data_IF_094688977653
#
_entry.id   IF_094688977653
#
_cell.length_a   1.000
_cell.length_b   1.000
_cell.length_c   1.000
_cell.angle_alpha   90.00
_cell.angle_beta   90.00
_cell.angle_gamma   90.00
#
_symmetry.space_group_name_H-M   'P 1'
#
loop_
_entity.id
_entity.type
_entity.pdbx_description
1 polymer ?
#
# COMPACT_ATOMS: atom_id res chain seq x y z
N UNK A 1 -7.83 11.16 -4.04
CA UNK A 1 -8.17 11.18 -5.82
C UNK A 1 -9.08 11.31 -6.46
N UNK A 2 -9.25 12.18 -7.48
CA UNK A 2 -10.18 12.92 -8.05
C UNK A 2 -10.00 12.64 -10.20
N UNK A 3 -10.62 12.25 -11.03
CA UNK A 3 -10.34 11.64 -11.92
C UNK A 3 -11.43 12.70 -12.97
N UNK A 4 -11.27 13.07 -14.32
CA UNK A 4 -12.23 14.30 -15.15
C UNK A 4 -13.01 13.07 -15.91
N UNK A 5 -12.81 11.56 -15.65
CA UNK A 5 -14.02 10.74 -15.68
C UNK A 5 -13.68 9.57 -14.94
N UNK A 6 -14.87 8.60 -15.14
CA UNK A 6 -14.68 7.12 -14.58
C UNK A 6 -13.73 6.23 -15.16
N UNK A 7 -12.59 6.09 -13.86
CA UNK A 7 -12.11 5.40 -14.66
C UNK A 7 -11.61 4.14 -13.18
N UNK A 8 -11.35 2.81 -14.00
CA UNK A 8 -10.57 1.58 -12.70
C UNK A 8 -9.74 2.18 -12.61
N UNK A 9 -9.15 2.25 -11.53
CA UNK A 9 -8.50 2.70 -10.93
C UNK A 9 -7.76 1.33 -10.50
N UNK A 10 -6.69 0.50 -10.51
CA UNK A 10 -5.79 -0.43 -9.46
C UNK A 10 -4.23 0.42 -9.01
N UNK A 11 -4.49 -0.51 -7.35
CA UNK A 11 -3.53 0.11 -6.84
C UNK A 11 -2.51 -0.98 -6.43
N UNK A 12 -1.26 -1.04 -6.48
CA UNK A 12 -1.01 -2.50 -5.78
C UNK A 12 0.58 -1.50 -5.49
N UNK A 13 1.04 -2.75 -4.76
CA UNK A 13 2.64 -2.85 -3.94
C UNK A 13 3.87 -2.53 -5.67
N UNK A 14 4.59 -2.13 -5.49
CA UNK A 14 5.56 -2.45 -6.57
C UNK A 14 6.20 -3.98 -6.84
N UNK A 15 6.37 -4.40 -5.41
CA UNK A 15 7.10 -5.78 -5.14
C UNK A 15 5.81 -6.74 -5.40
N UNK A 16 4.69 -6.32 -5.73
CA UNK A 16 3.50 -7.46 -5.31
C UNK A 16 3.28 -8.22 -4.39
N UNK A 17 3.87 -7.82 -3.03
CA UNK A 17 4.22 -8.35 -1.83
C UNK A 17 3.23 -7.93 -0.66
N UNK A 18 2.70 -6.71 -1.06
CA UNK A 18 2.39 -5.93 0.45
C UNK A 18 2.90 -5.54 1.31
N UNK A 19 4.18 -6.27 1.45
CA UNK A 19 5.27 -6.04 2.42
C UNK A 19 6.30 -5.11 2.18
N UNK A 20 6.70 -4.66 3.54
CA UNK A 20 7.96 -3.39 3.44
C UNK A 20 8.78 -4.13 4.27
N UNK A 21 9.88 -4.44 4.00
CA UNK A 21 11.33 -4.57 4.77
C UNK A 21 11.49 -3.31 5.63
N UNK A 22 11.83 -3.28 7.54
CA UNK A 22 12.23 -2.09 8.21
C UNK A 22 13.21 -1.76 8.44
N UNK A 23 14.11 -3.38 8.18
CA UNK A 23 15.55 -4.09 9.12
C UNK A 23 14.99 -4.55 10.38
N UNK A 24 16.26 -5.37 10.32
CA UNK A 24 16.43 -5.55 12.00
C UNK A 24 15.40 -6.98 12.34
N UNK A 25 14.79 -7.44 11.24
CA UNK A 25 13.51 -8.67 11.03
C UNK A 25 12.35 -8.36 10.84
N UNK A 26 11.86 -7.06 11.29
CA UNK A 26 11.00 -6.43 10.72
C UNK A 26 10.37 -6.13 9.45
N UNK A 27 8.97 -6.32 9.28
CA UNK A 27 8.17 -5.41 8.46
C UNK A 27 6.91 -5.06 8.30
N UNK A 28 6.40 -4.47 7.70
CA UNK A 28 4.78 -3.71 8.06
C UNK A 28 4.16 -3.96 6.45
N UNK A 29 2.95 -5.03 7.06
CA UNK A 29 1.94 -5.23 6.27
C UNK A 29 1.44 -3.78 5.49
N UNK A 30 1.01 -3.70 4.12
CA UNK A 30 0.49 -3.08 3.62
C UNK A 30 -0.81 -2.78 3.15
N UNK A 31 -2.02 -2.08 3.27
CA UNK A 31 -3.00 -2.30 3.30
C UNK A 31 -3.45 -0.86 2.42
N UNK A 32 -4.60 -0.96 1.26
CA UNK A 32 -5.40 0.34 1.31
C UNK A 32 -7.57 -0.50 1.16
N UNK A 33 -7.50 0.37 2.26
CA UNK A 33 -8.63 0.15 2.75
C UNK A 33 -9.04 -1.20 3.16
N UNK A 34 -7.76 -1.80 3.87
CA UNK A 34 -7.99 -2.86 4.35
C UNK A 34 -7.62 -3.88 4.14
N UNK A 35 -7.46 -4.20 2.67
CA UNK A 35 -7.20 -4.85 1.45
C UNK A 35 -5.66 -4.77 1.34
N UNK A 36 -5.24 -6.17 1.66
CA UNK A 36 -3.48 -6.39 1.28
C UNK A 36 -3.03 -6.04 0.40
N UNK A 37 -2.33 -4.74 -0.31
CA UNK A 37 -1.75 -4.63 -1.52
C UNK A 37 -0.63 -5.37 -2.03
N UNK A 38 -0.21 -6.75 -1.64
CA UNK A 38 -0.06 -8.03 -2.34
C UNK A 38 -1.14 -8.76 -3.08
N UNK A 39 -2.19 -8.48 -2.94
CA UNK A 39 -3.49 -8.70 -3.54
C UNK A 39 -3.94 -7.76 -4.92
N UNK A 40 -3.32 -6.48 -4.49
CA UNK A 40 -4.34 -5.61 -5.00
C UNK A 40 -5.49 -5.03 -4.64
N UNK A 41 -6.01 -4.27 -4.76
CA UNK A 41 -6.99 -3.19 -4.90
C UNK A 41 -7.24 -2.52 -5.99
N UNK A 42 -8.66 -2.36 -6.30
CA UNK A 42 -9.51 -2.07 -7.34
C UNK A 42 -10.26 -1.15 -7.02
N UNK A 43 -10.63 0.36 -7.73
CA UNK A 43 -12.37 0.56 -7.54
C UNK A 43 -12.04 1.79 -8.83
N UNK A 44 -13.69 1.98 -8.87
CA UNK A 44 -14.02 3.14 -9.55
C UNK A 44 -13.70 4.83 -8.98
N UNK A 45 -12.72 5.22 -9.70
CA UNK A 45 -12.77 6.63 -9.66
C UNK A 45 -12.95 7.64 -10.17
N UNK A 46 -14.06 8.81 -10.11
CA UNK A 46 -14.62 9.67 -11.00
C UNK A 46 -14.86 11.13 -10.65
N UNK A 47 -15.17 12.27 -10.67
CA UNK A 47 -14.88 13.77 -10.76
C UNK A 47 -15.40 13.76 -9.09
N UNK A 48 -16.09 13.05 -8.51
CA UNK A 48 -16.88 12.77 -7.18
C UNK A 48 -15.61 13.16 -6.35
N UNK A 49 -14.68 12.07 -6.65
CA UNK A 49 -13.37 11.98 -5.96
C UNK A 49 -13.37 10.76 -4.84
N UNK A 50 -12.25 9.55 -4.83
CA UNK A 50 -12.11 8.61 -3.69
C UNK A 50 -10.87 9.26 -2.34
N UNK A 51 -11.05 9.02 -1.90
CA UNK A 51 -10.44 8.67 -0.54
C UNK A 51 -9.71 7.22 -0.34
N UNK A 52 -8.41 6.71 -0.16
CA UNK A 52 -7.92 5.72 0.10
C UNK A 52 -7.38 5.62 1.67
N UNK A 53 -7.48 4.90 2.22
CA UNK A 53 -6.38 4.68 3.50
C UNK A 53 -5.45 3.82 3.31
N UNK A 54 -4.30 4.17 3.23
CA UNK A 54 -3.15 3.54 3.60
C UNK A 54 -2.99 3.37 4.69
N UNK A 55 -2.76 1.89 5.56
CA UNK A 55 -2.30 1.34 6.39
C UNK A 55 -1.40 0.36 6.51
N UNK A 56 -0.09 0.74 7.93
CA UNK A 56 1.11 -0.33 8.19
C UNK A 56 0.96 -0.92 9.21
N UNK A 57 0.78 -1.95 8.92
CA UNK A 57 1.08 -3.28 10.20
C UNK A 57 2.34 -3.54 10.66
N UNK A 58 2.97 -2.94 11.71
CA UNK A 58 4.15 -3.58 12.11
C UNK A 58 4.25 -5.11 12.38
N UNK A 59 5.01 -6.22 11.68
CA UNK A 59 4.82 -7.01 12.30
C UNK A 59 6.63 -7.70 12.32
N UNK A 60 6.75 -9.07 13.24
CA UNK A 60 7.94 -9.84 13.09
C UNK A 60 9.06 -9.52 14.58
N UNK A 61 9.95 -9.73 14.89
CA UNK A 61 10.61 -9.73 16.75
C UNK A 61 12.06 -9.48 15.46
N UNK A 62 12.50 -8.50 16.48
CA UNK A 62 13.92 -7.49 16.34
C UNK A 62 15.19 -8.31 17.67
N UNK A 63 16.06 -8.64 17.23
CA UNK A 63 17.29 -8.82 18.54
C UNK A 63 17.93 -7.12 19.24
N UNK A 64 17.21 -6.19 18.27
CA UNK A 64 18.13 -5.41 18.44
C UNK A 64 17.11 -3.95 18.62
N UNK A 65 17.92 -2.58 19.16
CA UNK A 65 16.81 -1.85 19.60
C UNK A 65 17.65 -0.65 18.75
N UNK A 66 16.41 0.24 18.59
CA UNK A 66 16.68 1.54 17.34
C UNK A 66 15.88 1.84 16.13
N UNK A 67 16.06 3.09 15.51
CA UNK A 67 15.16 3.35 14.60
C UNK A 67 15.04 2.19 13.12
N UNK A 68 14.12 1.69 13.08
CA UNK A 68 14.13 1.03 12.03
C UNK A 68 13.04 1.87 10.99
N UNK A 69 13.29 1.56 9.67
CA UNK A 69 13.07 2.71 8.66
C UNK A 69 12.99 1.70 7.25
N UNK A 70 11.90 2.10 6.74
CA UNK A 70 11.89 1.48 5.18
C UNK A 70 11.26 2.47 4.38
N UNK A 71 11.32 1.60 2.81
CA UNK A 71 10.49 2.87 1.46
C UNK A 71 9.60 1.93 1.14
N UNK A 72 8.42 2.49 0.38
CA UNK A 72 7.46 1.49 -0.67
C UNK A 72 6.79 2.15 -1.64
N UNK A 73 6.76 1.68 -2.79
CA UNK A 73 6.23 2.38 -3.95
C UNK A 73 5.19 2.12 -4.37
N UNK A 74 3.72 2.76 -4.13
CA UNK A 74 2.46 2.33 -4.77
C UNK A 74 1.88 2.73 -6.14
N UNK A 75 1.74 1.36 -7.01
CA UNK A 75 1.73 1.78 -8.04
C UNK A 75 -0.09 2.06 -8.35
N UNK A 76 -0.88 3.33 -8.88
CA UNK A 76 -1.69 3.56 -9.15
C UNK A 76 -1.55 3.57 -10.78
N UNK A 77 -2.48 2.16 -11.27
CA UNK A 77 -2.25 1.81 -12.34
C UNK A 77 -3.79 2.23 -13.30
N UNK A 78 -4.23 2.97 -14.05
CA UNK A 78 -5.26 3.45 -15.12
C UNK A 78 -5.22 2.58 -16.58
N UNK A 79 -6.41 2.29 -16.83
CA UNK A 79 -6.19 1.79 -18.30
C UNK A 79 -5.94 2.69 -19.13
#
# INVERSE_FOLDING_TARGET
MTCNNDFNLAIKSKNSQGQLSLGGGLKSQLKVNGTDLGQGYSDVVGPSGKTFTLSSTLSGYTGATGVFQGSSVIILGLP
#
